data_IF_975579748377
#
_entry.id   IF_975579748377
#
_cell.length_a   1.000
_cell.length_b   1.000
_cell.length_c   1.000
_cell.angle_alpha   90.00
_cell.angle_beta   90.00
_cell.angle_gamma   90.00
#
_symmetry.space_group_name_H-M   'P 1'
#
loop_
_entity.id
_entity.type
_entity.pdbx_description
1 polymer ?
#
# COMPACT_ATOMS: atom_id res chain seq x y z
N UNK A 1 -8.43 28.66 -8.34
CA UNK A 1 -9.70 28.00 -7.20
C UNK A 1 -10.15 26.89 -7.88
N UNK A 2 -9.69 25.67 -7.70
CA UNK A 2 -10.36 24.01 -8.08
C UNK A 2 -11.23 23.57 -6.98
N UNK A 3 -12.34 23.61 -6.54
CA UNK A 3 -13.14 22.79 -5.85
C UNK A 3 -13.10 21.08 -5.88
N UNK A 4 -12.20 20.50 -5.12
CA UNK A 4 -12.10 18.95 -5.46
C UNK A 4 -13.63 18.31 -4.04
N UNK A 5 -14.04 17.79 -5.04
CA UNK A 5 -15.46 17.15 -4.22
C UNK A 5 -15.19 15.75 -4.21
N UNK A 6 -15.01 15.50 -2.76
CA UNK A 6 -15.06 14.28 -2.11
C UNK A 6 -16.02 13.65 -1.69
N UNK A 7 -16.47 12.28 -1.89
CA UNK A 7 -17.46 11.06 -2.01
C UNK A 7 -17.69 10.90 -0.42
N UNK A 8 -18.05 11.27 0.39
CA UNK A 8 -17.63 10.35 1.63
C UNK A 8 -19.30 9.53 1.96
N UNK A 9 -19.34 7.93 1.96
CA UNK A 9 -20.14 7.41 2.03
C UNK A 9 -20.98 6.66 3.56
N UNK A 10 -21.71 7.80 3.64
CA UNK A 10 -22.71 7.42 5.11
C UNK A 10 -23.69 6.40 4.69
N UNK A 11 -24.11 5.55 5.44
CA UNK A 11 -24.88 4.66 5.31
C UNK A 11 -26.26 5.30 5.01
N UNK A 12 -27.06 4.48 3.96
CA UNK A 12 -28.01 5.42 3.28
C UNK A 12 -29.11 6.78 2.52
N UNK A 13 -27.50 7.70 2.69
CA UNK A 13 -28.05 9.00 2.09
C UNK A 13 -26.85 9.51 1.49
N UNK A 14 -26.36 9.75 0.25
CA UNK A 14 -25.23 10.90 -0.02
C UNK A 14 -25.23 12.03 0.44
N UNK A 15 -24.82 12.50 1.06
CA UNK A 15 -24.70 14.16 1.08
C UNK A 15 -23.70 14.58 0.43
N UNK A 16 -23.90 15.53 0.07
CA UNK A 16 -23.06 16.58 -0.47
C UNK A 16 -22.26 17.45 0.11
N UNK A 17 -21.45 17.16 1.15
CA UNK A 17 -20.13 18.09 2.09
C UNK A 17 -19.29 18.61 1.32
N UNK A 18 -19.86 20.13 1.19
CA UNK A 18 -18.80 21.55 0.79
C UNK A 18 -17.37 21.28 1.66
N UNK A 19 -16.17 20.74 1.52
CA UNK A 19 -14.81 21.32 2.48
C UNK A 19 -14.68 21.98 1.74
N UNK A 20 -14.39 23.44 2.92
CA UNK A 20 -13.70 24.34 2.49
C UNK A 20 -12.38 23.89 2.37
N UNK A 21 -10.99 23.49 1.89
CA UNK A 21 -9.87 23.47 1.85
C UNK A 21 -9.09 24.42 1.52
N UNK A 22 -9.46 25.36 2.57
CA UNK A 22 -8.28 26.44 2.64
C UNK A 22 -8.06 26.57 3.94
N UNK A 23 -7.37 25.57 4.81
CA UNK A 23 -6.58 25.42 5.65
C UNK A 23 -5.17 24.91 5.47
N UNK A 24 -4.14 26.11 5.37
CA UNK A 24 -2.94 26.01 5.18
C UNK A 24 -2.05 24.55 5.56
N UNK A 25 -1.74 23.75 4.92
CA UNK A 25 -0.98 22.12 5.56
C UNK A 25 0.26 23.27 5.97
N UNK A 26 -0.02 23.66 7.15
CA UNK A 26 0.66 24.17 8.55
C UNK A 26 1.18 22.52 9.14
N UNK A 27 2.56 22.36 9.35
CA UNK A 27 2.64 21.70 9.66
C UNK A 27 2.55 21.82 11.64
N UNK A 28 1.84 20.52 12.03
CA UNK A 28 1.64 20.68 13.38
C UNK A 28 2.98 20.62 14.59
N UNK A 29 3.23 21.74 14.87
CA UNK A 29 4.20 21.69 15.62
C UNK A 29 5.21 20.84 16.84
N UNK A 30 3.85 20.34 17.01
CA UNK A 30 3.23 19.28 18.57
C UNK A 30 3.64 17.78 18.08
N UNK A 31 3.67 17.49 17.49
CA UNK A 31 3.31 15.88 16.88
C UNK A 31 2.59 14.88 17.65
N UNK A 32 1.52 15.73 18.51
CA UNK A 32 1.14 15.13 19.14
C UNK A 32 -0.26 14.68 18.22
N UNK A 33 0.01 13.08 18.11
CA UNK A 33 -1.09 12.13 17.34
C UNK A 33 -2.75 12.54 18.35
N UNK A 34 -3.76 12.70 18.18
CA UNK A 34 -4.79 12.87 18.88
C UNK A 34 -5.39 11.89 19.50
N UNK A 35 -5.68 10.73 18.61
CA UNK A 35 -6.13 9.52 18.78
C UNK A 35 -4.96 8.69 19.44
N UNK A 36 -5.99 8.04 20.09
CA UNK A 36 -4.76 7.02 21.07
C UNK A 36 -5.61 5.15 20.98
N UNK A 37 -4.86 4.34 20.35
CA UNK A 37 -5.37 3.19 20.73
C UNK A 37 -5.48 2.95 22.03
N UNK A 38 -6.22 1.94 22.51
CA UNK A 38 -6.37 1.46 23.53
C UNK A 38 -4.88 0.08 23.71
N UNK A 39 -4.34 0.61 24.84
CA UNK A 39 -3.28 -0.57 24.90
C UNK A 39 -3.82 -2.52 25.01
N UNK A 40 -3.10 -2.70 24.31
CA UNK A 40 -3.33 -4.37 24.04
C UNK A 40 -2.15 -5.02 24.38
N UNK A 41 -2.20 -6.51 24.71
CA UNK A 41 -1.28 -7.34 24.58
C UNK A 41 -0.66 -7.79 23.08
N UNK A 42 0.24 -8.46 22.61
CA UNK A 42 0.26 -9.20 21.52
C UNK A 42 -0.50 -10.19 21.07
N UNK A 43 -1.34 -11.18 22.79
CA UNK A 43 -2.13 -12.10 22.13
C UNK A 43 -3.51 -11.46 21.71
N UNK A 44 -3.99 -10.26 22.52
CA UNK A 44 -5.17 -9.84 22.12
C UNK A 44 -5.32 -9.02 20.93
N UNK A 45 -4.43 -8.55 20.21
CA UNK A 45 -4.00 -7.98 18.80
C UNK A 45 -4.37 -9.88 17.85
N UNK A 46 -3.28 -10.33 18.19
CA UNK A 46 -3.10 -11.77 17.54
C UNK A 46 -4.91 -12.75 17.29
N UNK A 47 -5.18 -12.43 18.70
CA UNK A 47 -6.81 -13.30 18.63
C UNK A 47 -7.83 -12.20 17.94
N UNK A 48 -8.16 -11.16 17.46
CA UNK A 48 -8.60 -10.16 16.97
C UNK A 48 -8.61 -10.46 15.28
N UNK A 49 -7.59 -10.93 15.09
CA UNK A 49 -6.79 -10.24 13.80
C UNK A 49 -7.43 -11.89 12.82
N UNK A 50 -7.26 -13.13 14.16
CA UNK A 50 -7.38 -14.34 13.97
C UNK A 50 -9.08 -14.46 14.14
N UNK A 51 -10.01 -13.99 14.36
CA UNK A 51 -11.14 -14.15 14.64
C UNK A 51 -11.86 -13.82 12.96
N UNK A 52 -11.20 -13.08 12.37
CA UNK A 52 -11.36 -12.60 10.95
C UNK A 52 -11.26 -13.78 10.25
N UNK A 53 -11.95 -14.39 8.91
CA UNK A 53 -11.94 -15.04 8.07
C UNK A 53 -10.40 -14.79 7.27
N UNK A 54 -10.17 -15.96 7.04
CA UNK A 54 -8.32 -15.96 6.33
C UNK A 54 -8.29 -17.33 5.02
N UNK A 55 -7.35 -16.75 4.18
CA UNK A 55 -6.69 -18.22 3.31
C UNK A 55 -5.03 -17.79 3.29
N UNK A 56 -4.47 -18.67 3.17
CA UNK A 56 -2.88 -18.90 3.41
C UNK A 56 -2.30 -18.42 2.10
N UNK A 57 -2.27 -17.38 1.27
CA UNK A 57 -2.32 -16.66 -0.02
C UNK A 57 -0.06 -16.69 -0.06
N UNK A 58 -0.20 -15.20 0.95
CA UNK A 58 1.17 -14.81 1.05
C UNK A 58 2.07 -16.13 1.40
N UNK A 59 3.41 -15.98 1.28
CA UNK A 59 4.38 -16.54 1.84
C UNK A 59 5.10 -15.34 2.93
N UNK A 60 4.78 -15.70 4.24
CA UNK A 60 5.18 -15.29 5.66
C UNK A 60 5.56 -16.41 6.32
N UNK A 61 6.67 -15.74 7.48
CA UNK A 61 6.99 -14.42 7.20
C UNK A 61 8.20 -14.01 6.62
N UNK A 62 7.71 -12.54 6.18
CA UNK A 62 8.99 -12.62 4.82
C UNK A 62 9.89 -12.34 5.96
N UNK A 63 11.22 -12.19 5.21
CA UNK A 63 12.75 -11.64 5.91
C UNK A 63 12.86 -10.12 6.38
N UNK A 64 13.34 -10.22 7.39
CA UNK A 64 14.43 -9.02 7.97
C UNK A 64 15.32 -8.90 7.71
N UNK A 65 15.94 -7.99 6.87
CA UNK A 65 17.40 -8.43 6.41
C UNK A 65 18.08 -7.46 6.27
N UNK A 66 19.18 -7.12 7.40
CA UNK A 66 20.30 -6.41 7.16
C UNK A 66 20.87 -6.03 6.00
N UNK A 67 21.01 -4.40 5.53
CA UNK A 67 21.56 -4.28 4.84
C UNK A 67 22.63 -3.76 5.05
N UNK A 68 23.56 -4.21 4.49
CA UNK A 68 25.22 -3.93 5.32
C UNK A 68 26.18 -2.96 4.81
N UNK A 69 25.91 -3.27 3.23
CA UNK A 69 26.44 -2.25 2.50
C UNK A 69 25.88 -0.73 2.54
N UNK A 70 24.38 -0.89 2.78
CA UNK A 70 24.03 0.55 2.62
C UNK A 70 23.99 1.05 3.94
N UNK A 71 23.84 0.36 5.34
CA UNK A 71 23.96 0.92 6.65
C UNK A 71 25.14 1.33 6.48
N UNK A 72 26.38 1.27 5.86
CA UNK A 72 27.99 1.47 6.04
C UNK A 72 27.86 3.30 5.52
N UNK A 73 27.05 2.91 3.78
CA UNK A 73 26.97 4.24 3.24
C UNK A 73 26.07 5.13 3.70
N UNK A 74 25.22 5.44 4.22
CA UNK A 74 24.18 6.20 5.33
C UNK A 74 25.03 6.77 6.62
N UNK A 75 25.55 5.68 7.14
CA UNK A 75 26.35 5.86 8.56
C UNK A 75 25.08 5.32 9.71
N UNK A 76 23.92 4.82 9.26
CA UNK A 76 22.91 4.65 9.97
C UNK A 76 22.63 2.64 9.88
N UNK A 77 21.92 1.73 10.62
CA UNK A 77 21.52 0.37 10.54
C UNK A 77 20.53 0.62 9.90
N UNK A 78 20.63 -0.07 8.82
CA UNK A 78 19.49 -0.54 8.00
C UNK A 78 18.84 -1.72 7.77
N UNK A 79 17.96 -1.85 7.81
CA UNK A 79 16.88 -3.32 7.99
C UNK A 79 15.86 -3.13 6.96
N UNK A 80 16.19 -4.50 5.88
CA UNK A 80 14.55 -4.14 4.33
C UNK A 80 13.47 -5.51 5.26
N UNK A 81 12.84 -4.80 5.44
CA UNK A 81 11.52 -5.75 5.60
C UNK A 81 11.10 -6.37 3.93
N UNK A 82 11.09 -7.29 3.60
CA UNK A 82 11.34 -7.95 2.22
C UNK A 82 9.70 -8.51 2.00
N UNK A 83 8.92 -7.17 1.76
CA UNK A 83 7.78 -7.86 1.02
C UNK A 83 7.21 -7.68 -0.07
N UNK A 84 8.73 -7.61 -0.81
CA UNK A 84 8.55 -7.89 -2.51
C UNK A 84 8.68 -9.57 -2.34
N UNK A 85 8.83 -10.20 -1.31
CA UNK A 85 9.10 -11.77 -0.86
C UNK A 85 7.61 -12.63 -0.87
N UNK A 86 6.96 -11.88 -0.78
CA UNK A 86 5.47 -12.85 -0.70
C UNK A 86 4.72 -13.89 -1.45
N UNK A 87 5.24 -14.01 -2.35
CA UNK A 87 5.48 -15.28 -3.32
C UNK A 87 4.50 -14.90 -4.27
N UNK A 88 3.64 -14.94 -4.31
CA UNK A 88 2.03 -14.77 -5.80
C UNK A 88 2.49 -13.63 -6.38
N UNK A 89 2.63 -13.97 -8.02
CA UNK A 89 2.97 -13.10 -8.94
C UNK A 89 4.02 -12.52 -9.29
N UNK A 90 4.92 -12.24 -8.77
CA UNK A 90 6.31 -11.43 -8.32
C UNK A 90 6.16 -11.22 -7.30
N UNK A 91 5.17 -11.17 -6.06
CA UNK A 91 5.38 -10.78 -4.52
C UNK A 91 4.47 -9.09 -4.65
N UNK A 92 5.08 -9.01 -3.53
CA UNK A 92 4.65 -7.31 -2.95
C UNK A 92 3.56 -7.05 -2.13
N UNK A 93 3.52 -6.46 -1.24
CA UNK A 93 2.71 -6.29 0.19
C UNK A 93 1.39 -6.29 0.07
N UNK A 94 0.95 -6.46 -1.56
CA UNK A 94 -0.69 -6.63 -1.48
C UNK A 94 -1.19 -7.99 -1.44
N UNK A 95 0.13 -9.30 -1.43
CA UNK A 95 -0.41 -10.76 -1.32
C UNK A 95 -0.94 -10.66 0.14
N UNK A 96 0.17 -9.78 0.65
CA UNK A 96 -0.90 -9.97 2.57
C UNK A 96 -2.47 -9.89 2.57
N UNK A 97 -3.11 -8.83 1.61
CA UNK A 97 -4.17 -8.56 1.94
C UNK A 97 -5.06 -9.46 0.86
N UNK A 98 -5.09 -10.43 0.06
CA UNK A 98 -5.26 -11.47 -0.44
C UNK A 98 -5.48 -12.33 0.25
N UNK A 99 -5.17 -12.47 1.86
CA UNK A 99 -5.37 -13.42 2.40
C UNK A 99 -6.56 -13.36 3.12
N UNK A 100 -7.00 -11.91 3.62
CA UNK A 100 -8.54 -11.56 4.16
C UNK A 100 -9.84 -11.41 2.70
N UNK A 101 -9.16 -10.43 1.61
CA UNK A 101 -10.15 -10.78 0.63
C UNK A 101 -10.41 -11.33 -0.13
N UNK A 102 -9.93 -12.33 -0.07
CA UNK A 102 -10.20 -13.95 -1.00
C UNK A 102 -11.16 -14.92 0.14
N UNK A 103 -10.84 -14.66 1.01
CA UNK A 103 -11.49 -15.39 2.20
C UNK A 103 -12.69 -14.95 2.51
N UNK A 104 -12.89 -13.82 2.28
CA UNK A 104 -14.33 -12.68 2.10
C UNK A 104 -15.00 -13.26 0.97
N UNK A 105 -14.54 -12.84 -0.34
CA UNK A 105 -15.00 -13.30 -1.27
C UNK A 105 -15.60 -14.58 -1.63
N UNK A 106 -14.92 -15.60 -0.90
CA UNK A 106 -15.45 -16.95 -0.90
C UNK A 106 -16.56 -17.38 0.40
N UNK A 107 -16.28 -16.68 1.13
CA UNK A 107 -17.76 -16.56 1.89
C UNK A 107 -18.76 -16.16 1.33
N UNK A 108 -19.06 -15.23 0.56
CA UNK A 108 -19.94 -14.78 -0.15
C UNK A 108 -20.34 -15.43 -1.48
N UNK A 109 -19.44 -16.44 -1.57
CA UNK A 109 -20.25 -17.22 -3.01
C UNK A 109 -19.70 -16.33 -4.07
N UNK A 110 -18.99 -15.80 -4.16
CA UNK A 110 -18.45 -14.81 -5.19
C UNK A 110 -17.81 -15.62 -6.49
N UNK A 111 -18.08 -15.78 -7.42
CA UNK A 111 -17.63 -16.96 -8.65
C UNK A 111 -16.61 -15.74 -9.00
N UNK A 112 -16.88 -14.14 -9.38
CA UNK A 112 -16.32 -13.39 -10.41
C UNK A 112 -15.38 -12.33 -9.48
N UNK A 113 -14.56 -11.69 -9.23
CA UNK A 113 -14.23 -10.77 -9.10
C UNK A 113 -13.68 -9.28 -9.31
N UNK A 114 -14.47 -8.31 -9.58
CA UNK A 114 -14.42 -7.22 -9.91
C UNK A 114 -13.33 -5.87 -9.18
N UNK A 115 -12.42 -4.98 -10.00
CA UNK A 115 -12.08 -4.18 -9.50
C UNK A 115 -11.80 -3.28 -10.93
N UNK A 116 -11.26 -1.70 -10.28
CA UNK A 116 -11.08 -0.40 -11.09
C UNK A 116 -9.45 -0.85 -10.33
N UNK A 117 -8.43 -0.48 -11.34
CA UNK A 117 -7.15 0.32 -11.12
C UNK A 117 -6.32 0.99 -12.32
N UNK A 118 -5.41 1.51 -12.43
CA UNK A 118 -4.48 2.09 -13.77
C UNK A 118 -3.67 0.54 -14.19
N UNK A 119 -3.54 0.92 -15.76
CA UNK A 119 -2.36 0.26 -15.98
C UNK A 119 -1.35 -0.34 -15.15
N UNK A 120 -0.58 0.39 -14.62
CA UNK A 120 0.63 -0.27 -13.57
C UNK A 120 0.53 -0.58 -12.40
N UNK A 121 -1.26 -1.10 -12.20
CA UNK A 121 -1.21 -1.06 -10.87
C UNK A 121 -0.76 -2.86 -10.10
N UNK A 122 0.34 -2.63 -9.44
CA UNK A 122 0.48 -4.01 -8.42
C UNK A 122 -0.64 -4.76 -7.91
N UNK A 123 -1.46 -3.69 -7.51
CA UNK A 123 -2.59 -3.98 -6.95
C UNK A 123 -3.73 -5.18 -8.10
N UNK A 124 -3.93 -4.24 -8.99
CA UNK A 124 -4.82 -5.46 -10.37
C UNK A 124 -3.94 -6.72 -10.50
N UNK A 125 -2.25 -6.60 -10.68
CA UNK A 125 -1.73 -8.05 -11.05
C UNK A 125 -1.96 -8.82 -9.97
N UNK A 126 -1.97 -8.44 -8.64
CA UNK A 126 -1.82 -9.41 -7.17
C UNK A 126 -3.13 -10.19 -7.60
N UNK A 127 -4.55 -8.91 -7.27
CA UNK A 127 -5.89 -9.62 -7.80
C UNK A 127 -6.48 -10.65 -8.01
N UNK A 128 -5.92 -10.38 -9.59
CA UNK A 128 -6.11 -11.47 -10.97
C UNK A 128 -5.36 -12.38 -10.27
N UNK A 129 -3.88 -12.60 -10.01
CA UNK A 129 -3.51 -14.14 -9.12
C UNK A 129 -3.91 -14.56 -8.18
N UNK A 130 -4.47 -13.48 -7.37
CA UNK A 130 -5.09 -14.85 -6.28
C UNK A 130 -5.89 -15.22 -6.38
N UNK A 131 -7.37 -14.68 -7.65
CA UNK A 131 -8.34 -14.55 -8.08
C UNK A 131 -8.44 -15.95 -8.32
N UNK A 132 -7.47 -16.21 -9.50
CA UNK A 132 -7.20 -17.61 -9.88
C UNK A 132 -6.91 -18.25 -9.06
N UNK A 133 -6.22 -18.08 -8.07
CA UNK A 133 -5.52 -19.28 -7.11
C UNK A 133 -6.55 -20.10 -6.28
N UNK A 134 -7.84 -18.91 -6.30
CA UNK A 134 -9.03 -19.53 -5.36
C UNK A 134 -10.58 -19.57 -6.57
N UNK A 135 -10.12 -20.50 -7.92
CA UNK A 135 -11.00 -20.15 -8.67
C UNK A 135 -12.03 -19.15 -9.54
N UNK A 136 -12.02 -17.82 -8.97
CA UNK A 136 -12.67 -16.95 -9.36
C UNK A 136 -11.89 -16.56 -10.58
N UNK A 137 -13.17 -15.94 -11.45
CA UNK A 137 -12.86 -15.28 -13.00
C UNK A 137 -12.32 -13.72 -12.19
N UNK A 138 -11.49 -12.81 -12.87
CA UNK A 138 -11.34 -11.58 -12.59
C UNK A 138 -11.01 -10.43 -14.19
N UNK A 139 -11.59 -9.47 -13.50
CA UNK A 139 -12.36 -8.85 -14.41
C UNK A 139 -11.27 -7.16 -13.75
N UNK A 140 -10.77 -6.33 -14.36
CA UNK A 140 -9.66 -5.25 -14.16
C UNK A 140 -10.42 -4.24 -15.21
N UNK A 141 -11.01 -3.42 -14.53
CA UNK A 141 -11.12 -1.70 -15.67
C UNK A 141 -10.23 -0.84 -15.32
N UNK A 142 -9.27 -1.14 -16.35
CA UNK A 142 -8.44 0.14 -16.04
C UNK A 142 -8.32 1.48 -17.07
N UNK A 143 -8.95 2.43 -16.38
CA UNK A 143 -8.72 3.54 -16.79
C UNK A 143 -7.43 4.45 -17.24
N UNK A 144 -7.78 5.24 -18.53
CA UNK A 144 -6.59 6.29 -19.34
C UNK A 144 -5.81 4.78 -20.00
N UNK A 145 -5.96 3.80 -20.43
CA UNK A 145 -5.13 2.46 -20.71
C UNK A 145 -4.95 1.86 -22.25
N UNK A 146 -5.82 2.13 -22.72
CA UNK A 146 -6.44 1.98 -23.87
C UNK A 146 -5.45 2.03 -24.64
N UNK A 147 -4.39 3.19 -25.23
CA UNK A 147 -3.07 3.25 -25.77
C UNK A 147 -2.04 2.77 -25.08
N UNK A 148 -1.86 2.03 -23.98
CA UNK A 148 -0.76 1.58 -23.61
C UNK A 148 -0.17 0.21 -24.07
N UNK A 149 0.84 0.37 -24.17
CA UNK A 149 1.95 -1.24 -24.58
C UNK A 149 1.16 -2.40 -23.31
N UNK A 150 0.76 -3.47 -23.50
CA UNK A 150 1.38 -4.40 -23.18
C UNK A 150 2.61 -4.74 -22.62
N UNK A 151 2.50 -4.49 -21.01
CA UNK A 151 3.95 -4.60 -20.89
C UNK A 151 4.08 -4.80 -19.05
N UNK A 152 5.02 -4.91 -18.42
CA UNK A 152 4.82 -4.97 -16.89
C UNK A 152 3.86 -5.38 -16.11
N UNK A 153 3.09 -4.95 -15.44
CA UNK A 153 1.87 -5.22 -14.30
C UNK A 153 0.73 -5.74 -15.44
N UNK A 154 0.33 -5.02 -17.32
CA UNK A 154 -0.32 -5.39 -18.08
C UNK A 154 -0.03 -6.87 -18.71
N UNK A 155 1.10 -7.02 -19.02
CA UNK A 155 1.41 -8.25 -19.57
C UNK A 155 1.06 -9.17 -18.67
N UNK A 156 1.02 -9.18 -17.60
CA UNK A 156 1.49 -10.38 -15.87
C UNK A 156 0.05 -10.65 -16.23
N UNK A 157 -1.04 -9.61 -16.16
CA UNK A 157 -2.69 -9.65 -15.88
C UNK A 157 -2.79 -10.47 -17.02
N UNK A 158 -2.68 -10.58 -18.38
CA UNK A 158 -2.75 -10.87 -19.88
C UNK A 158 -2.95 -12.40 -19.66
N UNK A 159 -1.00 -12.44 -19.18
CA UNK A 159 -0.59 -13.96 -19.00
C UNK A 159 -1.75 -14.64 -18.26
N UNK A 160 -2.28 -14.06 -16.60
CA UNK A 160 -2.71 -14.58 -15.85
C UNK A 160 -3.93 -14.84 -16.48
N UNK A 161 -4.73 -14.51 -17.74
CA UNK A 161 -6.20 -14.33 -18.36
C UNK A 161 -6.96 -13.62 -17.28
N UNK A 162 -6.60 -12.08 -17.23
CA UNK A 162 -7.79 -11.31 -16.53
C UNK A 162 -8.59 -10.80 -17.78
N UNK A 163 -9.61 -10.83 -17.74
CA UNK A 163 -10.21 -9.79 -18.37
C UNK A 163 -10.50 -8.16 -17.99
N UNK A 164 -9.59 -8.07 -19.21
CA UNK A 164 -9.16 -6.53 -18.98
C UNK A 164 -9.83 -5.47 -20.42
N UNK A 165 -10.59 -4.75 -19.34
CA UNK A 165 -11.18 -3.36 -19.70
C UNK A 165 -10.88 -2.24 -19.81
N UNK A 166 -9.63 -1.91 -21.33
CA UNK A 166 -8.89 -0.54 -20.95
C UNK A 166 -9.79 0.33 -21.77
N UNK A 167 -9.57 1.35 -20.93
CA UNK A 167 -10.79 2.49 -21.16
C UNK A 167 -9.90 3.86 -21.86
N UNK A 168 -10.60 4.17 -22.76
CA UNK A 168 -9.92 5.84 -23.17
C UNK A 168 -9.89 7.12 -21.94
N UNK A 169 -11.04 7.02 -21.30
CA UNK A 169 -11.14 7.89 -19.94
C UNK A 169 -10.65 7.75 -18.65
N UNK A 170 -10.29 8.82 -18.17
CA UNK A 170 -9.78 8.36 -16.84
C UNK A 170 -11.38 9.21 -15.67
N UNK A 171 -12.22 10.05 -16.50
CA UNK A 171 -12.94 10.59 -15.85
C UNK A 171 -13.99 9.94 -14.97
N UNK A 172 -13.75 10.02 -13.31
CA UNK A 172 -14.79 8.65 -12.44
C UNK A 172 -16.12 8.55 -12.91
N UNK A 173 -16.63 9.62 -13.14
CA UNK A 173 -18.12 9.60 -13.55
C UNK A 173 -18.32 8.66 -14.80
N UNK A 174 -17.60 8.69 -15.60
CA UNK A 174 -17.82 7.81 -16.97
C UNK A 174 -17.20 6.33 -16.49
N UNK A 175 -16.02 6.15 -15.97
CA UNK A 175 -15.54 5.02 -15.20
C UNK A 175 -16.84 3.81 -13.81
N UNK A 176 -17.11 5.11 -13.36
CA UNK A 176 -18.60 4.73 -12.22
C UNK A 176 -19.63 3.81 -13.02
N UNK A 177 -20.18 4.87 -13.78
CA UNK A 177 -20.93 3.89 -15.02
C UNK A 177 -20.93 3.03 -15.67
N UNK A 178 -19.33 3.06 -16.24
CA UNK A 178 -19.31 1.78 -17.11
C UNK A 178 -19.18 0.65 -15.81
N UNK A 179 -18.63 0.73 -14.99
CA UNK A 179 -18.52 -0.18 -13.62
C UNK A 179 -19.90 -0.64 -13.55
N UNK A 180 -20.36 -0.18 -13.08
CA UNK A 180 -22.00 -0.43 -12.59
C UNK A 180 -22.91 -1.44 -13.65
N UNK A 181 -23.02 -0.42 -15.08
CA UNK A 181 -23.54 -1.36 -16.34
C UNK A 181 -22.80 -2.34 -16.16
N UNK A 182 -21.49 -3.30 -16.17
CA UNK A 182 -20.88 -4.47 -16.17
C UNK A 182 -21.17 -5.47 -15.16
N UNK A 183 -21.20 -4.90 -13.93
CA UNK A 183 -21.70 -5.40 -12.81
C UNK A 183 -23.24 -5.93 -12.74
N UNK A 184 -24.09 -4.84 -13.26
CA UNK A 184 -25.10 -5.37 -13.66
C UNK A 184 -25.68 -6.63 -14.38
N UNK A 185 -24.63 -6.61 -15.47
CA UNK A 185 -25.46 -7.56 -16.81
C UNK A 185 -24.43 -8.74 -16.22
N UNK A 186 -23.00 -8.64 -15.30
CA UNK A 186 -22.90 -9.68 -14.82
C UNK A 186 -23.81 -10.61 -14.26
N UNK A 187 -24.29 -9.93 -12.57
CA UNK A 187 -25.49 -10.41 -11.85
C UNK A 187 -26.67 -10.84 -12.55
N UNK A 188 -27.01 -10.57 -14.27
CA UNK A 188 -28.21 -10.60 -14.89
C UNK A 188 -27.80 -12.28 -15.31
N UNK A 189 -26.61 -12.44 -15.71
CA UNK A 189 -26.24 -13.16 -16.41
C UNK A 189 -25.91 -14.47 -14.99
N UNK A 190 -26.42 -14.43 -14.23
CA UNK A 190 -26.61 -15.25 -12.39
C UNK A 190 -24.98 -15.67 -11.96
N UNK A 191 -23.96 -13.75 -12.26
CA UNK A 191 -23.02 -13.98 -11.75
C UNK A 191 -22.70 -13.86 -10.50
N UNK A 192 -21.87 -13.87 -9.57
CA UNK A 192 -21.91 -13.26 -8.51
C UNK A 192 -20.97 -12.79 -7.97
N UNK A 193 -20.65 -11.34 -7.95
CA UNK A 193 -19.82 -10.30 -8.25
C UNK A 193 -18.93 -9.93 -6.91
N UNK A 194 -17.69 -10.39 -6.45
CA UNK A 194 -16.90 -9.45 -5.90
C UNK A 194 -16.28 -7.84 -6.07
N UNK A 195 -17.07 -7.05 -5.75
CA UNK A 195 -16.68 -5.58 -6.49
C UNK A 195 -15.57 -5.21 -4.85
N UNK A 196 -14.37 -5.37 -5.47
CA UNK A 196 -13.46 -4.51 -4.57
C UNK A 196 -13.71 -3.10 -4.38
N UNK A 197 -14.21 -2.54 -5.24
CA UNK A 197 -14.23 -1.28 -4.67
C UNK A 197 -15.69 -0.63 -3.56
N UNK A 198 -16.28 -1.43 -3.83
CA UNK A 198 -17.53 -1.56 -2.90
C UNK A 198 -17.68 -2.30 -1.36
N UNK A 199 -16.75 -3.23 -1.30
CA UNK A 199 -15.85 -4.03 -0.30
C UNK A 199 -15.69 -3.40 0.66
N UNK A 200 -15.94 -3.11 1.66
CA UNK A 200 -15.48 -3.03 2.94
C UNK A 200 -14.26 -3.75 3.31
N UNK A 201 -14.00 -4.85 3.86
CA UNK A 201 -13.12 -6.00 4.09
C UNK A 201 -11.81 -5.73 2.30
N UNK A 202 -11.99 -5.53 1.61
CA UNK A 202 -10.96 -5.08 0.10
C UNK A 202 -10.01 -3.67 0.79
N UNK A 203 -11.05 -2.92 0.91
CA UNK A 203 -10.50 -2.00 1.74
C UNK A 203 -9.60 -1.63 2.86
N UNK A 204 -9.95 -2.58 4.01
CA UNK A 204 -9.68 -2.63 4.95
C UNK A 204 -8.50 -3.70 5.04
N UNK A 205 -8.26 -4.43 4.10
CA UNK A 205 -7.28 -5.80 4.34
C UNK A 205 -5.63 -5.41 4.60
N UNK A 206 -5.50 -4.20 3.93
CA UNK A 206 -3.97 -3.29 3.80
C UNK A 206 -3.88 -3.21 5.46
N UNK A 207 -4.85 -2.23 5.71
CA UNK A 207 -4.20 -1.82 7.24
C UNK A 207 -4.28 -3.38 8.25
N UNK A 208 -5.45 -4.12 8.11
CA UNK A 208 -5.27 -5.07 8.76
C UNK A 208 -4.20 -6.60 8.87
N UNK A 209 -3.64 -6.58 7.17
CA UNK A 209 -2.18 -7.12 7.12
C UNK A 209 -1.30 -6.86 7.89
N UNK A 210 -1.43 -5.07 7.51
CA UNK A 210 -0.23 -4.37 8.52
C UNK A 210 -0.20 -4.55 10.09
N UNK A 211 -1.31 -4.55 10.57
CA UNK A 211 -1.37 -4.74 11.92
C UNK A 211 -0.56 -6.30 12.10
N UNK A 212 -1.20 -7.24 11.28
CA UNK A 212 -0.05 -8.67 11.37
C UNK A 212 1.11 -8.53 11.30
N UNK A 213 1.60 -7.77 9.99
CA UNK A 213 3.10 -7.54 10.00
C UNK A 213 3.77 -6.75 11.27
N UNK A 214 3.47 -6.24 11.96
CA UNK A 214 3.61 -5.46 12.68
C UNK A 214 4.14 -6.41 14.09
N UNK A 215 3.31 -7.04 14.45
CA UNK A 215 3.81 -8.41 15.40
C UNK A 215 4.78 -9.10 14.69
N UNK A 216 4.87 -9.38 13.68
CA UNK A 216 6.47 -10.46 13.07
C UNK A 216 7.11 -9.81 12.90
N UNK A 217 7.07 -8.39 12.78
CA UNK A 217 8.37 -7.63 12.78
C UNK A 217 8.58 -7.40 13.93
N UNK A 218 8.12 -6.88 15.36
CA UNK A 218 8.16 -6.99 16.77
C UNK A 218 9.05 -8.40 17.09
N UNK A 219 8.37 -9.55 16.54
CA UNK A 219 9.04 -10.66 16.91
C UNK A 219 10.69 -10.89 16.41
N UNK A 220 10.83 -10.72 15.14
CA UNK A 220 12.14 -10.47 14.44
C UNK A 220 12.99 -9.82 15.11
N UNK A 221 12.64 -8.40 15.66
CA UNK A 221 13.50 -7.54 16.09
C UNK A 221 13.74 -8.21 17.76
N UNK A 222 13.31 -8.75 18.14
CA UNK A 222 13.51 -9.33 19.53
C UNK A 222 14.41 -10.57 19.21
N UNK A 223 14.40 -11.09 18.51
CA UNK A 223 15.65 -12.63 17.93
C UNK A 223 16.77 -11.77 18.00
N UNK A 224 17.04 -10.45 17.03
CA UNK A 224 18.17 -9.78 17.14
C UNK A 224 18.45 -8.73 17.96
N UNK A 225 18.01 -8.77 19.23
CA UNK A 225 18.09 -7.69 20.45
C UNK A 225 18.07 -6.48 19.98
N UNK A 226 17.05 -6.17 19.22
CA UNK A 226 17.00 -4.66 18.91
C UNK A 226 15.24 -4.47 19.10
N UNK A 227 15.30 -3.32 20.18
CA UNK A 227 14.02 -3.46 20.60
C UNK A 227 13.45 -1.28 21.07
N UNK A 228 14.41 -0.72 20.83
CA UNK A 228 14.42 0.69 20.76
C UNK A 228 14.78 1.45 19.62
N UNK A 229 14.62 2.81 19.12
CA UNK A 229 14.99 3.61 18.33
C UNK A 229 15.01 2.78 17.24
N UNK A 230 13.44 3.15 16.70
CA UNK A 230 13.17 2.19 15.37
C UNK A 230 12.27 3.19 14.68
N UNK A 231 13.04 3.53 13.41
CA UNK A 231 12.35 4.49 11.96
C UNK A 231 11.99 3.74 11.48
N UNK A 232 10.60 3.53 11.31
CA UNK A 232 10.09 2.77 10.08
C UNK A 232 9.57 3.76 8.93
N UNK A 233 9.92 2.91 7.38
CA UNK A 233 9.50 3.67 6.38
C UNK A 233 8.86 3.07 5.63
N UNK A 234 7.58 3.59 5.01
CA UNK A 234 6.72 2.57 3.93
C UNK A 234 5.91 3.60 3.02
N UNK A 235 5.48 3.52 1.70
CA UNK A 235 4.74 4.29 0.88
C UNK A 235 3.24 4.67 1.79
N UNK A 236 3.07 5.38 1.81
CA UNK A 236 1.70 6.03 2.32
C UNK A 236 0.46 5.56 1.94
N UNK A 237 -0.17 4.88 2.72
CA UNK A 237 -1.55 3.89 2.57
C UNK A 237 -2.15 3.01 3.37
N UNK A 238 -2.92 2.03 3.41
CA UNK A 238 -3.11 1.20 4.45
C UNK A 238 -2.68 0.51 5.01
N UNK A 239 -1.46 -0.12 4.40
CA UNK A 239 -0.44 -1.06 5.22
C UNK A 239 0.50 0.47 5.94
N UNK A 240 1.08 1.62 5.52
CA UNK A 240 1.25 2.32 6.61
C UNK A 240 0.57 2.79 7.96
N UNK A 241 -1.09 2.87 7.37
CA UNK A 241 -2.02 3.18 8.84
C UNK A 241 -1.98 1.69 9.74
N UNK A 242 -1.96 0.59 8.67
CA UNK A 242 -1.58 -0.73 10.11
C UNK A 242 -0.56 -0.78 10.88
N UNK A 243 0.88 0.00 10.12
CA UNK A 243 1.91 0.01 11.34
C UNK A 243 1.88 0.78 12.42
N UNK A 244 1.30 1.98 11.95
CA UNK A 244 1.01 2.77 12.82
C UNK A 244 0.08 2.52 13.86
N UNK A 245 -0.92 2.17 13.85
CA UNK A 245 -1.99 1.51 14.69
C UNK A 245 -1.43 0.68 15.77
N UNK A 246 -1.26 -0.70 14.81
CA UNK A 246 -0.65 -1.67 15.81
C UNK A 246 0.72 -1.16 16.57
N UNK A 247 1.74 0.01 16.12
CA UNK A 247 2.57 0.17 17.48
C UNK A 247 1.95 0.90 18.26
N UNK A 248 1.06 1.59 17.99
CA UNK A 248 0.14 2.16 19.00
C UNK A 248 -0.39 1.52 19.75
N UNK A 249 -0.97 0.53 19.61
CA UNK A 249 -1.69 -0.51 20.23
C UNK A 249 -0.71 -1.31 21.19
N UNK A 250 0.42 -1.52 20.73
CA UNK A 250 1.37 -2.36 21.32
C UNK A 250 2.50 -1.61 22.25
N UNK A 251 2.01 -0.22 22.21
CA UNK A 251 3.19 0.32 22.95
C UNK A 251 4.67 0.82 22.17
N UNK A 252 4.86 -0.48 21.22
CA UNK A 252 5.88 -0.17 20.85
C UNK A 252 6.68 1.14 20.62
N UNK A 253 8.08 1.82 20.29
CA UNK A 253 8.85 2.63 20.40
C UNK A 253 9.19 3.04 19.09
N UNK A 254 8.43 2.80 18.05
CA UNK A 254 8.37 2.73 16.57
C UNK A 254 7.68 4.49 15.86
N UNK A 255 8.64 4.95 15.09
CA UNK A 255 8.32 6.03 14.48
C UNK A 255 7.91 5.59 13.16
N UNK A 256 6.63 5.38 12.69
CA UNK A 256 6.23 5.51 11.53
C UNK A 256 5.95 6.22 10.41
N UNK A 257 7.01 6.30 9.69
CA UNK A 257 6.79 7.65 8.15
C UNK A 257 5.77 7.44 6.92
N UNK A 258 4.63 7.16 6.94
CA UNK A 258 4.50 7.28 5.83
C UNK A 258 4.75 8.52 4.61
N UNK A 259 6.00 7.84 3.60
CA UNK A 259 5.95 8.53 2.26
C UNK A 259 4.79 8.68 1.13
N UNK A 260 4.81 9.77 0.70
CA UNK A 260 3.40 10.04 -0.20
C UNK A 260 4.38 9.44 -1.72
N UNK A 261 3.20 9.12 -2.38
CA UNK A 261 3.67 8.80 -3.63
C UNK A 261 3.26 9.33 -4.70
N UNK A 262 1.78 10.15 -4.40
CA UNK A 262 0.88 10.63 -5.23
C UNK A 262 0.16 11.66 -4.65
N UNK A 263 -1.35 12.43 -5.07
CA UNK A 263 -1.40 13.23 -4.67
C UNK A 263 -2.19 13.00 -3.20
N UNK A 264 -1.23 14.44 -2.06
CA UNK A 264 -1.84 14.31 -0.96
C UNK A 264 -3.10 13.77 -0.22
N UNK A 265 -3.91 14.38 -0.90
CA UNK A 265 -5.70 14.43 -0.56
C UNK A 265 -6.18 12.95 -0.12
N UNK A 266 -5.70 12.57 -1.87
CA UNK A 266 -6.15 10.96 -1.95
C UNK A 266 -5.84 9.66 -1.13
N UNK A 267 -4.42 10.02 -1.15
CA UNK A 267 -3.29 9.38 0.11
C UNK A 267 -4.23 9.48 1.54
N UNK A 268 -4.48 10.78 1.96
CA UNK A 268 -4.46 10.74 3.55
C UNK A 268 -5.79 10.32 3.39
N UNK A 269 -7.03 10.35 2.66
CA UNK A 269 -8.81 9.93 2.29
C UNK A 269 -8.11 8.67 2.45
N UNK A 270 -7.03 7.61 1.70
CA UNK A 270 -6.95 6.05 1.53
C UNK A 270 -6.83 5.76 2.81
N UNK A 271 -5.82 6.05 3.93
CA UNK A 271 -5.04 5.83 4.70
C UNK A 271 -6.02 5.58 5.95
N UNK A 272 -7.30 6.95 6.65
CA UNK A 272 -8.08 7.30 7.26
C UNK A 272 -9.23 6.15 7.15
N UNK A 273 -9.59 6.39 5.79
CA UNK A 273 -11.19 5.35 5.67
C UNK A 273 -10.47 4.11 5.84
N UNK A 274 -9.79 3.73 5.07
CA UNK A 274 -9.12 2.37 5.10
C UNK A 274 -8.77 1.54 6.26
N UNK A 275 -8.06 2.51 7.36
CA UNK A 275 -7.74 2.10 8.85
C UNK A 275 -9.04 2.05 9.73
N UNK A 276 -10.02 3.31 9.21
CA UNK A 276 -11.20 3.25 9.83
C UNK A 276 -11.92 1.79 9.37
N UNK A 277 -11.91 1.42 8.70
CA UNK A 277 -12.47 0.22 8.18
C UNK A 277 -12.31 -1.10 9.03
N UNK A 278 -10.90 -1.23 8.60
CA UNK A 278 -10.01 -2.07 10.02
C UNK A 278 -10.40 -1.67 11.12
N UNK A 279 -10.59 -1.39 12.30
CA UNK A 279 -10.63 -0.52 13.44
C UNK A 279 -12.52 -1.37 13.37
N UNK A 280 -12.95 -0.68 12.47
CA UNK A 280 -14.45 -1.62 12.67
C UNK A 280 -14.46 -3.08 12.41
N UNK A 281 -13.68 -3.63 11.72
CA UNK A 281 -13.46 -5.47 11.57
C UNK A 281 -12.90 -5.93 12.47
N UNK A 282 -12.16 -5.26 13.23
CA UNK A 282 -11.54 -5.82 14.90
C UNK A 282 -11.80 -5.46 16.22
N UNK A 283 -12.93 -4.73 15.72
CA UNK A 283 -14.13 -4.60 17.06
C UNK A 283 -13.42 -3.06 17.78
N UNK A 284 -12.65 -2.36 17.09
CA UNK A 284 -12.42 -1.10 17.46
C UNK A 284 -13.32 0.21 17.71
N UNK A 285 -13.70 0.70 19.00
CA UNK A 285 -14.53 2.11 18.87
C UNK A 285 -13.82 3.25 18.42
N UNK A 286 -12.15 3.00 18.43
CA UNK A 286 -11.25 4.42 17.84
C UNK A 286 -11.39 4.55 16.56
N UNK A 287 -11.35 5.63 16.15
CA UNK A 287 -11.61 6.30 14.70
C UNK A 287 -10.39 7.20 14.83
N UNK A 288 -9.54 7.29 13.52
CA UNK A 288 -8.74 8.13 13.02
C UNK A 288 -9.23 9.04 12.24
N UNK A 289 -8.27 10.46 12.36
CA UNK A 289 -8.73 11.59 11.98
C UNK A 289 -7.52 11.88 10.69
N UNK A 290 -7.78 12.86 10.12
CA UNK A 290 -6.81 13.60 9.10
C UNK A 290 -5.64 14.26 10.23
N UNK A 291 -5.65 14.30 11.37
CA UNK A 291 -5.08 14.85 12.62
C UNK A 291 -4.24 13.89 12.77
N UNK A 292 -4.11 12.98 12.57
CA UNK A 292 -3.48 11.87 13.36
C UNK A 292 -2.51 11.38 12.52
N UNK A 293 -3.00 11.73 11.44
CA UNK A 293 -1.25 10.93 10.07
C UNK A 293 -0.47 12.11 9.96
N UNK A 294 0.96 11.02 10.45
CA UNK A 294 1.66 12.10 9.30
C UNK A 294 2.51 11.58 8.23
N UNK A 295 2.39 12.22 7.02
CA UNK A 295 2.98 11.80 5.81
C UNK A 295 4.07 12.65 5.36
N UNK A 296 4.87 12.22 4.54
CA UNK A 296 6.26 13.24 4.20
C UNK A 296 5.79 13.36 2.13
N UNK A 297 5.60 14.67 2.22
CA UNK A 297 4.89 14.98 1.16
C UNK A 297 6.23 15.28 -0.16
N UNK A 298 7.69 15.46 0.48
CA UNK A 298 8.27 16.21 -0.07
C UNK A 298 8.68 15.03 -1.63
N UNK A 299 9.01 13.82 -1.32
CA UNK A 299 9.23 12.58 -2.07
C UNK A 299 7.96 12.05 -3.21
N UNK A 300 6.98 12.73 -3.70
CA UNK A 300 6.04 12.77 -4.72
C UNK A 300 6.52 12.85 -5.58
N UNK A 301 7.83 13.99 -5.90
CA UNK A 301 8.64 14.29 -7.22
C UNK A 301 7.37 14.98 -7.77
N UNK A 302 7.98 14.90 -9.73
CA UNK A 302 6.79 15.18 -10.15
C UNK A 302 5.35 15.07 -10.49
N UNK A 303 5.30 13.53 -9.64
CA UNK A 303 3.75 13.02 -9.30
C UNK A 303 3.85 12.07 -9.26
N UNK A 304 2.59 10.90 -9.11
CA UNK A 304 2.17 9.82 -9.30
C UNK A 304 2.82 8.96 -10.38
N UNK A 305 3.70 8.17 -10.47
CA UNK A 305 4.29 7.26 -11.73
C UNK A 305 5.30 8.08 -12.44
N UNK A 306 5.69 9.54 -11.53
CA UNK A 306 6.86 10.15 -12.30
C UNK A 306 8.10 9.74 -11.44
N UNK A 307 8.87 9.01 -11.41
CA UNK A 307 10.46 9.32 -10.77
C UNK A 307 11.26 10.48 -10.79
N UNK A 308 11.56 10.82 -9.77
CA UNK A 308 12.23 12.06 -9.58
C UNK A 308 13.73 11.43 -9.58
N UNK A 309 14.69 12.44 -9.81
CA UNK A 309 16.34 12.12 -9.87
C UNK A 309 16.33 11.68 -8.63
N UNK A 310 16.26 11.98 -7.68
CA UNK A 310 16.44 11.50 -6.27
C UNK A 310 15.99 10.12 -6.21
N UNK A 311 14.91 9.90 -6.77
CA UNK A 311 13.67 8.07 -6.71
C UNK A 311 14.73 7.33 -7.49
N UNK A 312 15.68 8.13 -8.83
CA UNK A 312 16.28 7.39 -9.56
C UNK A 312 17.44 6.71 -9.21
N UNK A 313 18.30 7.51 -8.27
CA UNK A 313 19.40 7.46 -7.47
C UNK A 313 19.47 6.71 -6.64
N UNK A 314 18.24 6.99 -5.80
CA UNK A 314 18.13 5.59 -4.80
C UNK A 314 17.97 4.36 -5.05
N UNK A 315 17.34 4.43 -6.15
CA UNK A 315 16.78 2.61 -7.26
C UNK A 315 18.44 2.27 -7.27
N UNK A 316 19.23 2.99 -8.22
CA UNK A 316 20.76 2.31 -8.79
C UNK A 316 21.35 2.44 -6.99
N UNK A 317 21.96 3.36 -6.07
CA UNK A 317 22.39 2.96 -4.95
C UNK A 317 22.03 1.70 -4.41
N UNK A 318 20.75 1.24 -4.16
CA UNK A 318 20.03 0.02 -3.56
C UNK A 318 20.77 -1.34 -4.23
N UNK A 319 20.49 -1.27 -5.61
CA UNK A 319 21.10 -1.89 -6.51
C UNK A 319 21.95 -2.34 -6.95
N UNK A 320 23.24 -0.81 -6.51
CA UNK A 320 24.53 -1.49 -6.38
C UNK A 320 25.15 -1.82 -5.41
N UNK A 321 24.55 -1.76 -3.83
CA UNK A 321 25.09 -1.88 -2.92
C UNK A 321 24.65 -3.20 -2.18
N UNK A 322 23.14 -3.53 -2.75
CA UNK A 322 22.78 -5.20 -1.90
C UNK A 322 22.20 -5.69 -3.22
N UNK A 323 22.44 -5.26 -4.68
CA UNK A 323 21.67 -6.16 -5.42
C UNK A 323 20.19 -6.57 -5.15
N UNK A 324 19.51 -5.30 -5.13
CA UNK A 324 17.73 -5.24 -4.67
C UNK A 324 17.60 -4.36 -5.36
N UNK A 325 16.42 -4.98 -6.58
CA UNK A 325 15.43 -3.98 -7.33
C UNK A 325 14.59 -3.06 -6.33
N UNK A 326 14.56 -1.47 -6.82
CA UNK A 326 13.06 -1.08 -6.28
C UNK A 326 12.65 -0.51 -6.60
N UNK A 327 11.29 -0.36 -7.33
CA UNK A 327 10.51 0.29 -8.11
C UNK A 327 10.04 1.79 -8.63
N UNK A 328 10.12 2.31 -9.37
CA UNK A 328 10.47 4.00 -9.19
C UNK A 328 8.78 5.09 -8.44
N UNK A 329 7.78 3.74 -8.61
CA UNK A 329 6.30 4.21 -8.10
C UNK A 329 6.76 4.76 -6.73
N UNK A 330 6.96 3.66 -6.15
CA UNK A 330 6.38 3.81 -4.57
C UNK A 330 8.02 3.14 -3.65
N UNK A 331 8.67 2.42 -4.17
CA UNK A 331 9.90 1.86 -3.04
C UNK A 331 11.19 2.69 -3.37
N UNK A 332 11.53 3.33 -4.88
CA UNK A 332 12.47 4.26 -4.75
C UNK A 332 12.05 5.80 -4.62
N UNK A 333 11.12 6.02 -4.13
CA UNK A 333 10.63 7.06 -3.13
C UNK A 333 10.80 7.17 -1.81
N UNK A 334 10.45 6.17 -1.20
CA UNK A 334 10.13 5.97 -0.29
C UNK A 334 12.04 5.53 0.69
N UNK A 335 12.99 5.46 -0.16
CA UNK A 335 13.98 5.50 -0.26
C UNK A 335 15.06 6.50 -0.07
N UNK A 336 14.27 7.23 -1.45
CA UNK A 336 15.27 8.85 -1.62
C UNK A 336 14.48 9.34 -0.03
N UNK A 337 13.46 9.44 0.74
CA UNK A 337 13.32 9.72 1.94
C UNK A 337 14.29 9.33 2.92
N UNK A 338 14.29 7.93 3.04
CA UNK A 338 15.49 7.30 4.03
C UNK A 338 17.31 8.44 3.45
N UNK A 339 17.72 8.44 2.40
CA UNK A 339 18.81 8.78 2.02
C UNK A 339 18.77 10.24 2.68
N UNK A 340 17.50 10.83 1.84
CA UNK A 340 17.53 12.51 2.53
C UNK A 340 18.12 12.73 4.07
N UNK A 341 17.16 11.96 4.88
CA UNK A 341 17.32 11.69 6.60
C UNK A 341 18.43 11.62 6.78
N UNK A 342 19.43 10.75 6.51
CA UNK A 342 20.43 10.49 6.12
C UNK A 342 21.76 11.58 6.12
N UNK A 343 21.34 12.26 4.88
CA UNK A 343 22.21 13.14 4.63
C UNK A 343 21.65 14.67 5.15
N UNK A 344 20.81 15.06 5.90
CA UNK A 344 20.39 15.81 6.63
C UNK A 344 20.91 15.94 8.25
N UNK A 345 21.47 14.51 8.30
CA UNK A 345 22.04 14.06 9.71
C UNK A 345 20.63 13.58 10.81
N UNK A 346 19.77 13.31 10.75
CA UNK A 346 18.22 13.11 11.52
C UNK A 346 18.03 11.82 11.83
N UNK A 347 19.15 10.92 11.69
CA UNK A 347 19.30 10.31 12.32
C UNK A 347 20.27 9.85 13.34
N UNK A 348 20.62 9.70 14.46
CA UNK A 348 21.61 8.86 15.56
C UNK A 348 22.09 8.12 15.32
N UNK A 349 23.48 7.41 15.63
CA UNK A 349 24.26 5.89 15.89
C UNK A 349 23.45 5.08 16.07
N UNK A 350 22.33 5.17 17.27
CA UNK A 350 21.45 4.38 18.13
C UNK A 350 20.00 4.32 17.57
N UNK A 351 20.03 4.48 16.18
CA UNK A 351 18.57 4.37 15.51
C UNK A 351 19.05 3.17 14.63
N UNK A 352 17.21 2.59 14.78
CA UNK A 352 17.91 1.77 13.42
C UNK A 352 16.36 2.20 12.49
N UNK A 353 17.03 1.80 11.15
CA UNK A 353 15.89 2.38 9.95
C UNK A 353 15.09 1.10 9.68
N UNK A 354 13.96 0.89 9.72
CA UNK A 354 13.43 0.05 8.85
C UNK A 354 12.67 0.49 7.61
N UNK A 355 13.32 -0.24 6.36
CA UNK A 355 12.65 0.20 5.44
C UNK A 355 11.80 -1.16 4.54
N UNK A 356 10.63 -1.31 4.68
CA UNK A 356 9.72 -1.55 4.05
C UNK A 356 9.39 -1.63 3.15
N UNK A 357 10.38 -2.92 2.02
CA UNK A 357 10.17 -3.00 0.63
C UNK A 357 9.20 -3.61 -0.06
N UNK A 358 7.77 -2.90 -0.13
CA UNK A 358 6.52 -3.13 -0.53
C UNK A 358 6.30 -4.29 -1.95
N UNK A 359 7.84 -4.32 -2.49
CA UNK A 359 7.46 -4.91 -4.00
C UNK A 359 7.44 -3.58 -5.18
N UNK A 360 7.01 -3.64 -6.77
CA UNK A 360 6.62 -3.01 -7.49
C UNK A 360 7.79 -3.69 -8.57
N UNK A 361 8.43 -4.97 -8.31
CA UNK A 361 9.13 -5.46 -9.26
C UNK A 361 8.73 -4.90 -10.93
N UNK A 362 7.58 -5.57 -11.55
CA UNK A 362 6.84 -5.51 -12.80
C UNK A 362 7.29 -3.93 -13.44
N UNK A 363 6.87 -2.75 -12.66
CA UNK A 363 7.11 -1.85 -12.83
C UNK A 363 7.96 -0.96 -13.35
N UNK A 364 9.56 -1.65 -12.98
CA UNK A 364 10.94 -1.21 -13.65
C UNK A 364 10.58 -0.88 -15.00
N UNK A 365 10.17 -2.46 -15.84
CA UNK A 365 10.26 -2.36 -17.56
C UNK A 365 9.57 -1.47 -17.91
N UNK A 366 8.62 -0.77 -16.93
CA UNK A 366 7.42 0.42 -17.79
C UNK A 366 8.33 1.96 -17.53
N UNK A 367 9.35 2.05 -16.97
CA UNK A 367 10.11 3.07 -17.04
C UNK A 367 11.76 2.52 -17.31
N UNK A 368 11.79 1.74 -18.39
CA UNK A 368 13.13 1.54 -19.09
C UNK A 368 14.07 2.64 -19.30
N UNK A 369 13.16 3.97 -20.02
CA UNK A 369 13.84 5.01 -20.57
C UNK A 369 14.59 5.72 -19.71
N UNK A 370 13.94 6.01 -18.42
CA UNK A 370 14.39 7.05 -17.14
C UNK A 370 15.35 6.17 -16.41
N UNK A 371 15.49 4.69 -16.02
CA UNK A 371 16.55 4.09 -15.38
C UNK A 371 17.71 3.85 -16.75
N UNK A 372 17.49 3.68 -17.26
CA UNK A 372 19.09 3.16 -17.76
C UNK A 372 20.11 4.20 -17.95
N UNK A 373 21.02 3.90 -18.10
CA UNK A 373 22.35 4.72 -17.34
C UNK A 373 23.07 5.44 -18.85
N UNK A 374 22.37 5.31 -19.84
CA UNK A 374 22.86 5.32 -21.52
C UNK A 374 22.25 4.94 -22.75
N UNK A 375 22.85 4.98 -23.59
CA UNK A 375 22.74 4.33 -24.81
C UNK A 375 23.79 3.14 -24.92
N UNK A 376 23.32 2.14 -24.96
CA UNK A 376 24.05 1.28 -25.47
C UNK A 376 24.02 1.07 -26.81
N UNK A 377 25.68 1.03 -26.98
CA UNK A 377 25.70 0.75 -28.56
C UNK A 377 26.46 -0.60 -28.72
#
# INVERSE_FOLDING_TARGET
MHKTIVYVADSCQTKLVKIDLVKSFGQNPTGLITMKMPTLTRLDLRQRIDALPRINIACIPTPLQEAHNLSNELGVRILIKREDLTGLAMGGNKVRHMDFCMADAIQKGADVSLNVNPWMSNNARIIGAASRRVGLDYINVAPASKSRPIQGNLLIQDIIGTDMHLLDTSEPSEVNEYVDKLETKLVEQGRTVYNHIKEHMSRSSATIAYMEATLEIDEQLKKIDITENIEMFIASGGAHGGLMLASQALTLPWTVHGVLVGQPEESYADVVTWSNNALNHLGFSERLTWDDVEQLDKYIGPGYAKPGQDCIEAIRMVAELEGILLDPVYTGKVMAAIIDYAKDNRFTEKDTVIFVHTGGLPELFDFADELKRGDYT
#
